data_IF_360767744177
#
_entry.id   IF_360767744177
#
_cell.length_a   1.000
_cell.length_b   1.000
_cell.length_c   1.000
_cell.angle_alpha   90.00
_cell.angle_beta   90.00
_cell.angle_gamma   90.00
#
_symmetry.space_group_name_H-M   'P 1'
#
loop_
_entity.id
_entity.type
_entity.pdbx_description
1 polymer ?
#
# COMPACT_ATOMS: atom_id res chain seq x y z
N UNK A 1 4.00 1.29 -2.63
CA UNK A 1 3.87 1.94 -1.58
C UNK A 1 3.15 3.14 -1.39
N UNK A 2 2.52 3.55 -0.15
CA UNK A 2 1.96 5.18 -0.23
C UNK A 2 2.85 6.52 -0.51
N UNK A 3 4.24 6.19 -0.45
CA UNK A 3 4.67 7.55 -0.78
C UNK A 3 6.05 6.73 -1.57
N UNK A 4 6.33 6.81 -2.77
CA UNK A 4 7.18 6.57 -3.36
C UNK A 4 8.75 7.21 -3.50
N UNK A 5 8.11 8.47 -3.66
CA UNK A 5 9.20 9.82 -3.55
C UNK A 5 9.53 10.36 -2.27
N UNK A 6 10.47 11.06 -1.77
CA UNK A 6 10.87 11.34 -1.17
C UNK A 6 10.29 12.71 -0.89
N UNK A 7 10.20 13.79 -1.58
CA UNK A 7 8.83 14.97 -1.35
C UNK A 7 8.20 14.50 -2.97
N UNK A 8 6.73 14.45 -2.46
CA UNK A 8 5.40 14.47 -3.42
C UNK A 8 4.56 15.48 -3.11
N UNK A 9 4.16 16.83 -3.67
CA UNK A 9 3.04 17.72 -3.85
C UNK A 9 2.31 17.70 -4.78
N UNK A 10 1.42 17.91 -5.23
CA UNK A 10 0.67 18.34 -6.50
C UNK A 10 -0.21 19.50 -5.73
N UNK A 11 -0.74 20.64 -6.84
CA UNK A 11 -1.83 21.59 -6.71
C UNK A 11 -2.51 21.32 -8.16
N UNK A 12 -4.19 21.03 -7.62
CA UNK A 12 -5.27 20.59 -8.07
C UNK A 12 -6.02 21.99 -8.72
N UNK A 13 -6.10 23.02 -8.14
CA UNK A 13 -6.59 24.19 -8.33
C UNK A 13 -6.12 25.45 -9.12
N UNK A 14 -6.86 25.72 -10.20
CA UNK A 14 -6.04 26.94 -11.09
C UNK A 14 -5.95 28.43 -10.38
N UNK A 15 -5.12 29.98 -10.62
CA UNK A 15 -4.01 29.42 -11.33
C UNK A 15 -2.88 28.72 -10.51
N UNK A 16 -2.25 27.57 -11.25
CA UNK A 16 -1.45 26.87 -10.16
C UNK A 16 -0.28 28.00 -10.00
N UNK A 17 0.23 27.18 -8.47
CA UNK A 17 1.44 28.23 -8.02
C UNK A 17 2.22 27.44 -8.55
N UNK A 18 3.50 28.29 -8.49
CA UNK A 18 4.96 27.50 -9.03
C UNK A 18 5.22 27.21 -7.56
N UNK A 19 5.94 25.81 -7.95
CA UNK A 19 7.09 24.99 -6.45
C UNK A 19 8.42 25.59 -6.02
N UNK A 20 8.71 26.84 -6.46
CA UNK A 20 10.23 27.22 -6.00
C UNK A 20 9.94 26.98 -4.79
N UNK A 21 8.91 27.71 -4.15
CA UNK A 21 9.06 27.46 -2.43
C UNK A 21 9.26 26.25 -2.25
N UNK A 22 8.48 24.91 -2.54
CA UNK A 22 8.87 23.94 -1.98
C UNK A 22 10.30 23.40 -2.03
N UNK A 23 10.90 23.69 -3.35
CA UNK A 23 12.25 23.28 -3.51
C UNK A 23 12.87 24.02 -2.81
N UNK A 24 13.02 25.54 -2.50
CA UNK A 24 13.76 26.06 -1.57
C UNK A 24 13.69 25.06 -0.03
N UNK A 25 12.27 25.09 0.40
CA UNK A 25 12.29 24.78 2.16
C UNK A 25 13.36 23.15 1.90
N UNK A 26 13.09 22.06 0.58
CA UNK A 26 14.00 21.16 0.85
C UNK A 26 15.90 21.19 0.76
N UNK A 27 15.74 22.14 -0.33
CA UNK A 27 17.23 22.67 -0.24
C UNK A 27 18.00 22.97 0.94
N UNK A 28 17.35 24.01 1.86
CA UNK A 28 17.86 23.69 3.17
C UNK A 28 18.35 22.99 4.52
N UNK A 29 17.70 22.08 3.86
CA UNK A 29 17.91 21.01 4.77
C UNK A 29 18.70 19.79 4.52
N UNK A 30 18.92 19.17 3.05
CA UNK A 30 18.60 18.25 2.09
C UNK A 30 19.35 18.65 0.87
N UNK A 31 19.78 17.70 0.25
CA UNK A 31 21.02 17.47 -0.48
C UNK A 31 19.80 17.04 -2.05
N UNK A 32 18.99 18.07 -3.02
CA UNK A 32 18.78 17.95 -4.00
C UNK A 32 19.19 17.07 -5.00
N UNK A 33 19.15 15.97 -5.82
CA UNK A 33 19.31 15.23 -6.84
C UNK A 33 19.11 15.84 -8.05
N UNK A 34 17.59 15.87 -7.58
CA UNK A 34 16.78 15.62 -9.23
C UNK A 34 15.23 16.54 -8.80
N UNK A 35 14.71 17.25 -9.55
CA UNK A 35 13.24 17.82 -8.96
C UNK A 35 12.99 17.65 -10.71
N UNK A 36 11.30 16.70 -10.16
CA UNK A 36 10.94 16.82 -11.80
C UNK A 36 9.07 17.82 -11.25
N UNK A 37 8.82 18.62 -12.44
CA UNK A 37 7.94 18.76 -12.82
C UNK A 37 6.92 18.47 -13.65
N UNK A 38 5.84 17.72 -13.61
CA UNK A 38 4.78 16.99 -14.10
C UNK A 38 3.33 17.61 -14.49
N UNK A 39 2.75 17.22 -15.52
CA UNK A 39 0.94 17.64 -15.25
C UNK A 39 0.28 16.47 -15.62
N UNK A 40 -1.03 16.22 -15.26
CA UNK A 40 -1.72 15.45 -15.42
C UNK A 40 -3.35 16.55 -16.45
N UNK A 41 -3.59 15.73 -16.61
CA UNK A 41 -4.25 16.39 -18.01
C UNK A 41 -5.69 15.51 -18.48
N UNK A 42 -6.99 16.29 -18.62
CA UNK A 42 -8.59 15.72 -18.39
C UNK A 42 -8.31 15.33 -19.86
N UNK A 43 -9.13 14.03 -20.39
CA UNK A 43 -9.55 13.99 -21.90
C UNK A 43 -10.51 13.33 -20.92
N UNK A 44 -11.76 14.66 -21.93
CA UNK A 44 -13.20 14.39 -21.87
C UNK A 44 -14.08 13.25 -22.28
N UNK A 45 -13.41 12.41 -22.97
CA UNK A 45 -14.37 11.19 -23.98
C UNK A 45 -14.33 10.59 -22.25
N UNK A 46 -13.99 10.27 -21.76
CA UNK A 46 -14.02 9.40 -20.05
C UNK A 46 -14.35 8.27 -20.47
N UNK A 47 -14.00 7.19 -21.34
CA UNK A 47 -14.15 5.70 -21.37
C UNK A 47 -13.43 5.04 -20.28
N UNK A 48 -12.21 5.21 -19.97
CA UNK A 48 -11.91 4.28 -18.92
C UNK A 48 -12.25 4.65 -17.19
N UNK A 49 -12.63 5.65 -17.25
CA UNK A 49 -12.71 5.59 -15.58
C UNK A 49 -14.50 5.37 -15.49
N UNK A 50 -15.41 4.85 -17.05
CA UNK A 50 -16.82 3.72 -16.06
C UNK A 50 -16.24 2.47 -16.06
N UNK A 51 -15.03 1.58 -16.09
CA UNK A 51 -14.54 0.49 -15.59
C UNK A 51 -13.96 1.03 -13.95
N UNK A 52 -13.72 2.08 -13.80
CA UNK A 52 -13.32 2.06 -12.28
C UNK A 52 -13.87 2.98 -11.46
N UNK A 53 -15.65 2.88 -11.85
CA UNK A 53 -16.70 3.64 -10.76
C UNK A 53 -16.79 4.95 -10.14
N UNK A 54 -15.83 5.73 -11.14
CA UNK A 54 -15.78 6.91 -10.20
C UNK A 54 -16.65 7.80 -10.49
N UNK A 55 -18.29 7.82 -9.59
CA UNK A 55 -19.23 8.92 -10.16
C UNK A 55 -18.69 10.40 -9.77
N UNK A 56 -17.41 10.76 -10.19
CA UNK A 56 -17.09 12.09 -9.32
C UNK A 56 -16.46 12.38 -10.31
N UNK A 57 -15.62 12.16 -11.26
CA UNK A 57 -15.12 12.93 -12.14
C UNK A 57 -15.49 12.73 -14.25
N UNK A 58 -15.06 13.51 -14.83
CA UNK A 58 -15.71 13.61 -15.82
C UNK A 58 -15.35 13.08 -17.03
N UNK A 59 -13.59 13.28 -16.64
CA UNK A 59 -12.31 12.91 -17.60
C UNK A 59 -11.26 11.71 -16.99
N UNK A 60 -11.00 11.08 -18.23
CA UNK A 60 -10.03 10.54 -17.77
C UNK A 60 -8.42 11.16 -17.38
N UNK A 61 -7.79 10.91 -16.30
CA UNK A 61 -6.43 11.32 -16.03
C UNK A 61 -5.36 11.14 -17.26
N UNK A 62 -4.69 11.75 -18.07
CA UNK A 62 -3.53 11.54 -19.17
C UNK A 62 -2.34 12.35 -18.82
N UNK A 63 -1.19 11.37 -18.42
CA UNK A 63 -0.27 11.66 -18.65
C UNK A 63 1.02 12.17 -19.38
N UNK A 64 1.95 12.82 -20.25
CA UNK A 64 2.61 12.34 -21.24
C UNK A 64 3.79 11.22 -20.85
N UNK A 65 3.76 10.61 -22.26
CA UNK A 65 5.25 9.69 -22.33
C UNK A 65 6.59 10.01 -21.92
N UNK A 66 6.89 11.23 -22.17
CA UNK A 66 8.28 11.68 -21.51
C UNK A 66 8.00 11.80 -20.37
N UNK A 67 6.79 12.87 -19.83
CA UNK A 67 6.72 13.01 -18.04
C UNK A 67 7.08 11.65 -17.67
N UNK A 68 6.30 10.50 -17.54
CA UNK A 68 5.96 9.27 -17.03
C UNK A 68 7.26 8.41 -17.34
N UNK A 69 8.39 8.56 -18.56
CA UNK A 69 9.79 8.03 -18.18
C UNK A 69 10.75 9.11 -17.59
N UNK A 70 10.81 10.14 -17.27
CA UNK A 70 11.40 10.69 -16.34
C UNK A 70 10.98 10.12 -15.05
N UNK A 71 10.34 9.92 -14.46
CA UNK A 71 9.80 9.19 -13.17
C UNK A 71 10.45 7.83 -13.97
N UNK A 72 9.97 6.79 -14.18
CA UNK A 72 10.69 5.68 -14.45
C UNK A 72 12.09 5.77 -14.23
N UNK A 73 12.81 6.60 -15.11
CA UNK A 73 14.12 6.98 -14.58
C UNK A 73 14.61 7.12 -13.24
N UNK A 74 13.75 8.03 -12.99
CA UNK A 74 14.37 8.43 -10.98
C UNK A 74 14.20 7.58 -10.58
N UNK A 75 12.71 6.45 -10.58
CA UNK A 75 13.31 5.43 -10.07
C UNK A 75 14.04 4.02 -10.71
N UNK A 76 15.06 4.08 -10.94
CA UNK A 76 16.10 3.38 -11.78
C UNK A 76 15.09 1.92 -11.98
N UNK A 77 14.13 2.26 -12.59
CA UNK A 77 13.63 1.63 -14.25
C UNK A 77 13.81 2.04 -15.21
N UNK A 78 13.25 0.47 -15.93
CA UNK A 78 13.47 0.78 -17.56
C UNK A 78 12.48 1.81 -18.29
N UNK A 79 12.51 2.54 -19.40
CA UNK A 79 11.56 3.62 -19.58
C UNK A 79 10.85 2.71 -20.68
N UNK A 80 9.53 3.24 -21.10
CA UNK A 80 8.46 2.60 -21.98
C UNK A 80 8.46 3.37 -23.40
N UNK A 81 8.22 3.01 -24.49
CA UNK A 81 8.10 3.35 -25.64
C UNK A 81 6.84 3.66 -26.06
N UNK A 82 5.76 4.15 -26.90
CA UNK A 82 4.83 3.90 -27.40
C UNK A 82 4.99 4.83 -28.90
N UNK A 83 4.66 4.03 -29.83
CA UNK A 83 4.13 4.19 -31.32
C UNK A 83 2.87 5.74 -30.79
N UNK A 84 2.42 6.16 -32.17
CA UNK A 84 1.55 7.20 -31.97
C UNK A 84 0.49 6.71 -32.64
N UNK A 85 0.19 5.45 -32.61
CA UNK A 85 -1.52 4.83 -32.27
C UNK A 85 -1.27 3.38 -31.44
N UNK A 86 -0.59 4.04 -29.93
CA UNK A 86 -0.67 2.89 -28.64
C UNK A 86 -0.38 4.01 -27.76
N UNK A 87 -1.29 2.96 -26.68
CA UNK A 87 -1.34 3.93 -25.26
C UNK A 87 -0.76 3.02 -24.21
N UNK A 88 -0.83 3.58 -23.24
CA UNK A 88 -0.67 2.49 -22.16
C UNK A 88 -1.09 2.91 -20.47
N UNK A 89 -1.54 2.00 -19.97
CA UNK A 89 -2.41 2.05 -18.73
C UNK A 89 -1.26 1.74 -17.58
N UNK A 90 -1.61 2.85 -16.06
CA UNK A 90 -1.18 2.35 -15.20
C UNK A 90 -2.15 2.07 -13.96
N UNK A 91 -2.46 1.38 -13.49
CA UNK A 91 -3.37 1.22 -12.38
C UNK A 91 -2.81 0.12 -10.83
N UNK A 92 -3.65 0.01 -10.47
CA UNK A 92 -3.07 -0.85 -8.95
C UNK A 92 -3.47 -1.75 -9.14
N UNK A 93 -2.86 -3.03 -8.57
CA UNK A 93 -2.95 -3.96 -8.54
C UNK A 93 -4.08 -4.68 -8.05
N UNK A 94 -4.70 -3.96 -7.23
CA UNK A 94 -5.77 -4.61 -6.60
C UNK A 94 -7.02 -4.05 -7.85
N UNK A 95 -7.01 -3.11 -8.51
CA UNK A 95 -7.78 -3.02 -9.42
C UNK A 95 -7.74 -3.43 -11.02
N UNK A 96 -6.89 -3.95 -11.45
CA UNK A 96 -6.01 -5.06 -12.48
C UNK A 96 -7.44 -5.68 -12.90
N UNK A 97 -8.04 -6.76 -12.21
CA UNK A 97 -9.21 -7.64 -12.22
C UNK A 97 -10.09 -6.79 -13.15
N UNK A 98 -10.73 -5.74 -12.90
CA UNK A 98 -11.40 -4.50 -13.95
C UNK A 98 -11.31 -4.35 -14.93
N UNK A 99 -10.06 -4.24 -15.51
CA UNK A 99 -9.15 -4.17 -16.95
C UNK A 99 -8.94 -5.13 -17.79
N UNK A 100 -7.69 -5.97 -17.06
CA UNK A 100 -7.25 -7.35 -17.50
C UNK A 100 -8.34 -8.46 -18.26
N UNK A 101 -8.00 -8.60 -19.42
CA UNK A 101 -8.83 -9.00 -20.81
C UNK A 101 -9.74 -8.77 -21.01
N UNK A 102 -9.88 -7.73 -20.58
CA UNK A 102 -11.17 -6.71 -21.27
C UNK A 102 -10.93 -6.02 -22.50
N UNK A 103 -11.54 -6.82 -23.67
CA UNK A 103 -11.70 -5.82 -24.79
C UNK A 103 -12.18 -4.82 -25.31
N UNK A 104 -12.47 -3.96 -24.12
CA UNK A 104 -13.54 -2.88 -24.86
C UNK A 104 -12.67 -2.03 -24.40
N UNK A 105 -11.40 -2.09 -23.61
CA UNK A 105 -10.21 -1.05 -24.05
C UNK A 105 -8.99 -1.52 -24.46
N UNK A 106 -9.27 -2.38 -25.15
CA UNK A 106 -7.66 -2.54 -26.45
C UNK A 106 -8.02 -1.89 -27.35
N UNK A 107 -8.92 -0.44 -27.53
CA UNK A 107 -8.49 0.38 -28.56
C UNK A 107 -9.29 1.40 -27.43
N UNK A 108 -8.83 2.51 -27.16
CA UNK A 108 -9.67 4.08 -27.07
C UNK A 108 -9.88 5.18 -27.94
N UNK A 109 -10.34 5.98 -27.72
CA UNK A 109 -11.07 7.40 -28.83
C UNK A 109 -10.71 8.51 -28.04
N UNK A 110 -9.50 9.03 -28.46
CA UNK A 110 -9.08 10.51 -28.20
C UNK A 110 -10.03 11.54 -28.26
N UNK A 111 -9.97 12.72 -27.36
CA UNK A 111 -10.86 13.98 -27.72
C UNK A 111 -10.06 14.38 -29.03
N UNK A 112 -8.85 14.21 -29.24
CA UNK A 112 -8.00 14.90 -30.79
C UNK A 112 -8.79 13.87 -32.30
N UNK A 113 -9.86 12.60 -31.58
CA UNK A 113 -10.35 12.00 -32.66
C UNK A 113 -9.50 11.05 -33.07
N UNK A 114 -8.02 10.59 -32.71
CA UNK A 114 -7.44 9.50 -33.07
C UNK A 114 -7.85 8.29 -31.76
N UNK A 115 -7.54 7.53 -32.68
CA UNK A 115 -7.89 6.11 -32.38
C UNK A 115 -6.36 5.29 -31.66
N UNK A 116 -5.95 5.05 -30.42
CA UNK A 116 -5.11 4.38 -29.67
C UNK A 116 -5.22 3.08 -29.32
N UNK A 117 -4.35 2.39 -29.24
CA UNK A 117 -4.94 0.95 -28.71
C UNK A 117 -3.50 0.72 -27.73
N UNK A 118 -4.01 -0.06 -26.61
CA UNK A 118 -3.52 -0.74 -25.46
C UNK A 118 -2.38 -1.28 -25.87
N UNK A 119 -0.59 -1.14 -25.13
CA UNK A 119 0.37 -1.25 -25.57
C UNK A 119 0.29 -2.57 -24.17
N UNK A 120 -0.03 -2.59 -23.07
CA UNK A 120 0.04 -2.96 -21.50
C UNK A 120 -0.40 -2.26 -20.69
N UNK A 121 -0.74 -2.67 -19.85
CA UNK A 121 -0.77 -2.40 -18.14
C UNK A 121 -0.19 -2.59 -17.30
N UNK A 122 0.45 -1.41 -16.49
CA UNK A 122 1.67 -1.63 -15.46
C UNK A 122 0.77 -1.34 -14.28
N UNK A 123 0.68 -2.18 -12.88
CA UNK A 123 0.92 -2.35 -11.94
C UNK A 123 2.12 -1.76 -10.62
N UNK A 124 3.21 -1.96 -11.20
CA UNK A 124 4.35 -2.02 -10.36
C UNK A 124 4.31 -0.64 -10.23
N UNK A 125 4.76 0.50 -11.05
CA UNK A 125 5.20 1.64 -11.04
C UNK A 125 3.95 2.68 -10.76
N UNK A 126 2.86 2.16 -10.14
CA UNK A 126 1.33 3.13 -9.72
C UNK A 126 1.76 3.19 -8.10
N UNK A 127 1.29 4.77 -8.53
CA UNK A 127 1.41 5.08 -6.49
C UNK A 127 -0.17 5.93 -6.68
N UNK A 128 -0.95 6.28 -5.16
CA UNK A 128 -1.89 6.59 -4.92
C UNK A 128 -2.16 8.05 -5.54
N UNK A 129 -1.16 8.66 -5.24
CA UNK A 129 -0.98 9.85 -5.36
C UNK A 129 -0.80 10.39 -7.62
N UNK A 130 -1.08 9.55 -8.28
CA UNK A 130 -0.22 9.97 -9.28
C UNK A 130 -1.71 10.75 -10.30
N UNK A 131 -2.58 10.61 -9.56
CA UNK A 131 -3.24 11.81 -10.12
C UNK A 131 -5.03 12.18 -9.17
N UNK A 132 -5.65 12.65 -8.48
CA UNK A 132 -6.68 12.85 -7.60
C UNK A 132 -7.95 11.50 -7.60
N UNK A 133 -7.58 11.16 -8.90
CA UNK A 133 -8.73 9.69 -9.04
C UNK A 133 -8.05 8.78 -8.11
N UNK A 134 -6.97 8.70 -7.85
CA UNK A 134 -6.13 7.74 -7.57
C UNK A 134 -6.41 6.37 -7.99
N UNK A 135 -7.02 5.94 -9.38
CA UNK A 135 -6.91 4.86 -9.51
C UNK A 135 -6.17 4.16 -10.55
N UNK A 136 -5.59 5.21 -11.51
CA UNK A 136 -5.61 4.86 -12.89
C UNK A 136 -4.49 5.69 -13.51
N UNK A 137 -4.09 5.80 -14.55
CA UNK A 137 -3.33 7.35 -15.53
C UNK A 137 -3.31 6.31 -16.58
N UNK A 138 -3.83 7.03 -17.82
CA UNK A 138 -3.25 6.69 -18.82
C UNK A 138 -2.16 7.55 -19.72
N UNK A 139 -0.72 7.27 -19.73
CA UNK A 139 -0.08 7.61 -20.84
C UNK A 139 -0.11 7.38 -22.28
N UNK A 140 0.00 8.68 -22.66
CA UNK A 140 0.13 8.49 -24.42
C UNK A 140 1.11 9.45 -24.80
N UNK A 141 1.45 9.31 -26.09
CA UNK A 141 2.27 9.89 -26.87
C UNK A 141 2.23 11.19 -26.84
N UNK A 142 3.32 12.50 -26.62
CA UNK A 142 3.16 13.89 -25.66
C UNK A 142 2.45 14.50 -26.81
N UNK A 143 2.02 14.75 -28.03
CA UNK A 143 1.47 15.30 -28.97
C UNK A 143 -0.29 15.53 -28.79
N UNK A 144 -0.71 14.26 -28.02
CA UNK A 144 -1.95 13.69 -27.90
C UNK A 144 -2.37 14.81 -26.52
N UNK A 145 -1.71 15.17 -25.67
CA UNK A 145 -2.14 16.00 -24.92
C UNK A 145 -2.14 17.75 -24.84
N UNK A 146 -1.63 18.23 -26.33
CA UNK A 146 -1.69 19.63 -26.61
C UNK A 146 -3.60 20.20 -26.40
N UNK A 147 -3.62 20.95 -26.39
CA UNK A 147 -4.58 21.57 -26.31
C UNK A 147 -5.83 20.72 -25.24
N UNK A 148 -5.64 20.03 -24.52
CA UNK A 148 -6.11 19.37 -23.17
C UNK A 148 -5.94 19.95 -22.03
N UNK A 149 -6.95 20.67 -21.18
CA UNK A 149 -6.79 21.15 -19.67
C UNK A 149 -6.10 20.13 -18.60
N UNK A 150 -5.15 21.23 -18.08
CA UNK A 150 -4.22 20.55 -17.09
C UNK A 150 -5.15 20.28 -15.66
N UNK A 151 -5.49 19.24 -14.97
CA UNK A 151 -5.73 19.26 -14.12
C UNK A 151 -4.76 19.06 -13.15
N UNK A 152 -4.49 18.86 -12.80
CA UNK A 152 -3.10 19.06 -11.66
C UNK A 152 -1.36 18.82 -12.05
N UNK A 153 -0.89 20.38 -11.38
CA UNK A 153 0.17 19.94 -11.23
C UNK A 153 1.23 19.44 -10.63
N UNK A 154 2.16 18.61 -10.62
CA UNK A 154 3.02 18.14 -9.55
C UNK A 154 4.47 17.81 -9.37
N UNK A 155 5.05 17.94 -8.73
CA UNK A 155 6.39 18.09 -8.14
C UNK A 155 6.76 16.88 -7.36
N UNK A 156 7.85 16.28 -7.78
CA UNK A 156 8.81 15.17 -7.29
C UNK A 156 9.91 15.66 -6.96
N UNK A 157 10.38 15.59 -5.87
CA UNK A 157 12.08 15.98 -5.22
C UNK A 157 12.42 14.99 -5.08
N UNK A 158 13.84 14.22 -5.34
CA UNK A 158 14.24 13.34 -5.10
C UNK A 158 15.65 13.54 -4.31
N UNK A 159 16.00 13.26 -3.24
CA UNK A 159 17.00 13.98 -1.98
C UNK A 159 18.02 12.72 -2.16
N UNK A 160 19.69 13.43 -1.97
CA UNK A 160 20.50 12.06 -1.46
C UNK A 160 20.53 11.57 -0.34
N UNK A 161 19.66 12.37 0.82
CA UNK A 161 19.71 11.49 1.89
C UNK A 161 18.19 11.10 2.28
N UNK A 162 18.30 10.25 3.24
CA UNK A 162 16.86 9.50 3.30
C UNK A 162 15.97 11.22 4.26
N UNK A 163 14.81 10.81 3.06
CA UNK A 163 14.04 12.08 4.61
C UNK A 163 13.29 11.83 5.04
N UNK A 164 12.30 12.58 6.75
CA UNK A 164 11.93 12.21 7.73
C UNK A 164 11.12 12.92 8.13
N UNK A 165 10.49 12.60 8.93
CA UNK A 165 9.25 13.76 9.63
C UNK A 165 9.36 15.40 9.83
N UNK A 166 10.94 15.08 10.32
CA UNK A 166 10.91 17.06 10.40
C UNK A 166 10.70 17.80 9.43
N UNK A 167 11.09 17.15 7.80
CA UNK A 167 10.94 17.55 6.70
C UNK A 167 9.43 17.72 6.44
N UNK A 168 8.72 16.75 7.04
CA UNK A 168 7.49 17.20 6.44
C UNK A 168 6.66 18.19 7.51
N UNK A 169 7.23 18.32 8.45
CA UNK A 169 6.86 19.41 9.74
C UNK A 169 7.16 20.67 8.94
N UNK A 170 8.45 20.81 8.81
CA UNK A 170 8.80 22.29 8.43
C UNK A 170 8.02 22.28 6.91
N UNK A 171 8.17 21.91 5.86
CA UNK A 171 7.15 22.10 4.86
C UNK A 171 5.48 22.80 5.09
N UNK A 172 5.06 21.87 6.15
CA UNK A 172 3.69 22.51 6.75
C UNK A 172 3.51 23.59 7.23
N UNK A 173 4.98 24.59 8.39
CA UNK A 173 4.83 25.32 9.08
C UNK A 173 5.36 26.63 8.04
N UNK A 174 6.55 26.24 6.93
CA UNK A 174 7.17 27.56 6.39
C UNK A 174 5.83 27.75 5.45
N UNK A 175 5.43 26.36 4.40
CA UNK A 175 4.27 26.29 3.61
C UNK A 175 3.05 26.19 3.93
N UNK A 176 2.93 26.91 5.34
CA UNK A 176 0.91 26.89 5.47
C UNK A 176 0.11 28.08 5.05
N UNK A 177 0.75 29.03 4.48
CA UNK A 177 0.14 29.78 3.54
C UNK A 177 -0.66 29.56 2.41
N UNK A 178 0.49 28.69 1.76
CA UNK A 178 0.12 27.68 0.32
C UNK A 178 -0.89 26.01 0.90
N UNK A 179 -0.54 25.66 1.86
CA UNK A 179 -1.44 24.30 2.13
C UNK A 179 -2.64 24.62 3.38
N UNK A 180 -2.91 26.05 3.39
CA UNK A 180 -4.34 26.68 4.04
C UNK A 180 -4.76 27.66 3.42
N UNK A 181 -5.96 26.88 3.11
CA UNK A 181 -7.12 28.21 2.65
C UNK A 181 -8.09 28.37 3.44
N UNK A 182 -9.10 29.68 3.38
CA UNK A 182 -10.02 29.77 3.98
C UNK A 182 -11.50 29.70 2.79
N UNK A 183 -11.88 28.77 3.05
CA UNK A 183 -12.78 28.81 2.06
C UNK A 183 -14.25 29.75 1.70
N UNK A 184 -15.02 29.84 0.95
CA UNK A 184 -15.63 31.06 0.38
C UNK A 184 -16.33 31.07 2.02
N UNK A 185 -17.31 30.70 2.95
CA UNK A 185 -17.55 30.29 4.55
C UNK A 185 -16.96 30.81 5.02
N UNK A 186 -15.44 31.25 4.97
CA UNK A 186 -14.77 31.86 6.19
C UNK A 186 -14.24 30.51 6.86
N UNK A 187 -14.21 29.26 6.62
CA UNK A 187 -13.47 28.09 6.82
C UNK A 187 -12.33 28.00 6.88
N UNK A 188 -11.39 27.45 7.34
CA UNK A 188 -9.79 27.22 7.14
C UNK A 188 -9.41 25.70 6.97
N UNK A 189 -9.59 25.24 5.78
CA UNK A 189 -9.26 24.27 5.15
C UNK A 189 -7.81 23.79 5.48
N UNK A 190 -7.78 22.71 5.66
CA UNK A 190 -5.80 22.06 5.92
C UNK A 190 -5.56 21.68 4.43
N UNK A 191 -5.00 21.61 3.60
CA UNK A 191 -4.82 20.67 2.26
C UNK A 191 -3.31 20.31 2.58
N UNK A 192 -3.26 19.26 3.40
CA UNK A 192 -1.68 18.63 3.79
C UNK A 192 -1.72 17.54 3.35
N UNK A 193 -3.23 16.98 2.81
CA UNK A 193 -3.13 15.76 1.46
C UNK A 193 -2.30 16.01 0.04
N UNK A 194 -2.43 16.98 0.28
CA UNK A 194 -1.55 17.14 -1.12
C UNK A 194 0.21 17.32 -1.27
N UNK A 195 0.81 16.95 0.19
CA UNK A 195 1.77 16.89 0.41
C UNK A 195 2.14 15.16 0.68
N UNK A 196 3.19 15.06 0.36
CA UNK A 196 3.65 13.44 1.06
C UNK A 196 5.14 13.38 0.48
N UNK A 197 6.10 13.23 2.38
CA UNK A 197 7.33 13.08 2.22
C UNK A 197 7.28 11.46 2.68
N UNK A 198 8.28 10.44 1.89
CA UNK A 198 8.76 8.98 2.37
C UNK A 198 8.76 8.76 3.51
N UNK A 199 10.03 9.31 4.17
CA UNK A 199 10.31 9.59 5.76
C UNK A 199 9.48 9.58 6.54
N UNK A 200 8.28 10.33 6.68
CA UNK A 200 7.09 10.80 7.22
C UNK A 200 6.64 9.23 6.83
N UNK A 201 5.79 9.10 5.96
CA UNK A 201 5.20 7.79 5.20
C UNK A 201 5.51 6.27 6.02
N UNK A 202 6.66 6.27 6.16
CA UNK A 202 7.50 4.91 6.37
C UNK A 202 7.37 5.36 8.07
N UNK A 203 7.66 6.43 8.96
CA UNK A 203 7.47 6.31 10.06
C UNK A 203 5.83 6.08 10.50
N UNK A 204 4.83 6.19 9.69
CA UNK A 204 3.57 6.50 9.69
C UNK A 204 3.40 4.98 9.74
N UNK A 205 3.51 3.86 8.61
CA UNK A 205 3.49 2.62 8.15
C UNK A 205 4.07 1.80 9.61
N UNK A 206 5.44 2.13 9.94
CA UNK A 206 6.21 1.63 11.22
C UNK A 206 5.54 1.50 12.34
N UNK A 207 4.47 2.66 12.75
CA UNK A 207 4.08 2.89 14.15
C UNK A 207 2.34 2.32 13.78
N UNK A 208 2.06 2.09 12.40
CA UNK A 208 0.64 1.68 12.32
C UNK A 208 0.92 -0.21 12.49
N UNK A 209 2.31 -0.38 12.17
CA UNK A 209 2.60 -1.78 12.27
C UNK A 209 3.09 -2.29 13.66
N UNK A 210 3.22 -1.56 14.38
CA UNK A 210 3.76 -1.64 15.73
C UNK A 210 2.29 -1.43 16.25
N UNK A 211 1.34 -0.87 16.14
CA UNK A 211 0.17 -0.60 16.97
C UNK A 211 -0.68 -2.18 16.46
N UNK A 212 -0.85 -2.55 15.34
CA UNK A 212 -1.25 -4.31 14.87
C UNK A 212 -0.66 -4.86 15.65
N UNK A 213 0.98 -5.17 15.67
CA UNK A 213 1.62 -6.31 16.00
C UNK A 213 1.26 -6.10 17.69
N UNK A 214 0.56 -5.26 18.28
CA UNK A 214 0.83 -5.11 19.59
C UNK A 214 -0.75 -5.74 19.85
N UNK A 215 -1.64 -5.02 19.32
CA UNK A 215 -3.47 -5.56 19.50
C UNK A 215 -3.18 -6.84 19.34
N UNK A 216 -2.69 -7.78 18.03
CA UNK A 216 -2.38 -9.32 17.98
C UNK A 216 -1.70 -9.66 19.33
N UNK A 217 -1.14 -9.21 19.55
CA UNK A 217 -0.15 -10.48 20.41
C UNK A 217 -0.89 -9.77 21.72
N UNK A 218 -1.68 -8.91 22.31
CA UNK A 218 -2.78 -8.99 23.22
C UNK A 218 -4.04 -10.19 23.05
N UNK A 219 -4.42 -10.28 21.93
CA UNK A 219 -5.68 -11.22 21.81
C UNK A 219 -5.05 -12.93 21.83
N UNK A 220 -3.64 -13.08 21.44
CA UNK A 220 -2.85 -13.75 21.72
C UNK A 220 -2.86 -14.66 23.05
N UNK A 221 -2.72 -13.63 23.59
CA UNK A 221 -2.21 -14.04 25.52
C UNK A 221 -3.80 -14.38 25.75
N UNK A 222 -4.85 -13.43 25.45
CA UNK A 222 -5.82 -14.29 26.06
C UNK A 222 -6.40 -15.20 25.67
N UNK A 223 -6.02 -15.38 24.29
CA UNK A 223 -6.30 -16.92 24.15
C UNK A 223 -6.02 -17.89 24.46
N UNK A 224 -4.39 -17.39 24.71
CA UNK A 224 -3.46 -18.75 24.74
C UNK A 224 -3.80 -18.92 26.74
N UNK A 225 -4.32 -17.89 27.37
CA UNK A 225 -4.74 -18.33 28.74
C UNK A 225 -6.06 -18.91 28.62
N UNK A 226 -7.27 -18.55 27.73
CA UNK A 226 -8.16 -19.11 28.21
C UNK A 226 -8.48 -20.37 27.41
N UNK A 227 -7.46 -20.66 26.70
CA UNK A 227 -7.02 -22.61 26.34
C UNK A 227 -5.94 -22.76 27.45
N UNK A 228 -5.31 -22.31 27.47
CA UNK A 228 -4.52 -22.77 29.35
C UNK A 228 -5.51 -23.54 30.23
N UNK A 229 -6.37 -22.16 30.72
CA UNK A 229 -7.46 -23.07 31.46
C UNK A 229 -8.24 -24.03 31.00
N UNK A 230 -8.98 -23.97 29.67
CA UNK A 230 -9.56 -25.05 29.44
C UNK A 230 -9.21 -26.47 29.58
N UNK A 231 -7.46 -26.40 29.04
CA UNK A 231 -6.59 -27.57 29.35
C UNK A 231 -6.59 -28.07 30.40
N UNK A 232 -6.36 -26.99 31.23
CA UNK A 232 -5.83 -27.37 32.61
C UNK A 232 -7.11 -28.24 33.45
N UNK A 233 -8.08 -27.44 33.17
CA UNK A 233 -9.05 -28.23 33.71
C UNK A 233 -9.68 -29.47 33.44
N UNK A 234 -9.66 -29.65 32.19
CA UNK A 234 -10.03 -31.04 31.26
C UNK A 234 -8.68 -32.29 31.73
N UNK A 235 -7.44 -31.53 32.02
CA UNK A 235 -6.23 -32.61 32.43
C UNK A 235 -6.49 -32.66 33.95
N UNK A 236 -7.36 -32.04 34.81
CA UNK A 236 -7.89 -32.38 36.04
C UNK A 236 -8.88 -32.89 36.34
N UNK A 237 -9.67 -33.06 35.62
CA UNK A 237 -11.30 -33.29 35.35
C UNK A 237 -10.72 -35.21 34.91
N UNK A 238 -9.81 -35.19 33.82
CA UNK A 238 -9.09 -36.37 33.62
C UNK A 238 -8.24 -37.77 34.62
N UNK A 239 -7.60 -36.68 35.02
CA UNK A 239 -6.53 -37.08 36.09
C UNK A 239 -7.29 -37.74 37.40
N UNK A 240 -8.60 -37.25 37.74
CA UNK A 240 -9.19 -37.76 39.07
C UNK A 240 -9.91 -39.20 38.42
N UNK A 241 -9.93 -39.32 36.98
CA UNK A 241 -10.87 -40.49 36.71
C UNK A 241 -9.46 -41.49 36.14
N UNK A 242 -8.23 -41.26 36.24
CA UNK A 242 -7.46 -41.96 35.83
C UNK A 242 -7.09 -41.99 37.00
N UNK A 243 -7.06 -41.76 38.14
CA UNK A 243 -6.42 -41.73 39.63
C UNK A 243 -6.82 -43.51 40.29
N UNK A 244 -8.03 -43.84 39.66
CA UNK A 244 -8.86 -44.88 39.86
C UNK A 244 -8.48 -46.12 39.46
N UNK A 245 -7.81 -45.94 37.79
CA UNK A 245 -7.28 -46.88 37.14
C UNK A 245 -5.69 -47.01 37.59
N UNK A 246 -5.02 -46.28 38.02
CA UNK A 246 -3.98 -45.91 37.72
C UNK A 246 -3.42 -47.17 39.15
N UNK A 247 -4.59 -46.66 40.28
CA UNK A 247 -4.18 -47.27 41.61
C UNK A 247 -5.07 -48.73 41.42
N UNK A 248 -5.49 -49.22 40.62
CA UNK A 248 -5.95 -50.91 40.35
C UNK A 248 -4.71 -51.30 39.72
N UNK A 249 -3.84 -50.72 38.82
CA UNK A 249 -2.38 -51.13 37.44
C UNK A 249 -1.81 -51.08 38.94
N UNK A 250 -1.47 -50.47 39.95
CA UNK A 250 -0.50 -50.82 40.85
C UNK A 250 -0.78 -51.99 41.84
N UNK A 251 -2.28 -51.60 42.12
CA UNK A 251 -2.29 -53.08 43.25
C UNK A 251 -2.14 -54.49 42.59
N UNK A 252 -2.06 -54.60 40.81
CA UNK A 252 -1.41 -55.98 39.88
C UNK A 252 -0.67 -55.41 40.24
N UNK A 253 0.74 -54.94 40.57
CA UNK A 253 2.18 -55.04 40.53
C UNK A 253 3.35 -54.63 39.31
N UNK A 254 2.36 -53.17 38.91
CA UNK A 254 2.82 -52.61 37.91
C UNK A 254 3.36 -51.22 38.49
N UNK A 255 4.86 -51.15 38.44
CA UNK A 255 5.54 -50.54 39.39
C UNK A 255 5.69 -48.47 38.79
N UNK A 256 5.92 -47.90 39.53
CA UNK A 256 5.10 -46.53 39.50
C UNK A 256 6.22 -45.94 38.56
N UNK A 257 7.57 -46.09 38.41
CA UNK A 257 8.54 -45.62 37.37
C UNK A 257 7.81 -45.97 35.78
N UNK A 258 7.33 -46.79 35.62
CA UNK A 258 6.80 -47.31 34.20
C UNK A 258 5.39 -46.45 34.34
N UNK A 259 4.71 -46.42 35.26
CA UNK A 259 3.50 -45.52 35.74
C UNK A 259 3.43 -44.05 35.00
N UNK A 260 4.74 -43.35 35.82
CA UNK A 260 5.03 -41.98 35.39
C UNK A 260 5.39 -41.69 34.37
N UNK A 261 6.32 -42.63 33.59
CA UNK A 261 7.17 -42.73 32.52
C UNK A 261 5.82 -42.83 31.23
N UNK A 262 4.57 -43.81 31.37
CA UNK A 262 3.13 -43.69 30.44
C UNK A 262 2.39 -42.00 31.13
N UNK A 263 2.24 -41.60 32.07
CA UNK A 263 1.87 -40.54 32.07
C UNK A 263 2.54 -39.41 31.82
N UNK A 264 3.98 -39.07 31.81
CA UNK A 264 4.81 -38.50 30.99
C UNK A 264 4.31 -37.83 29.68
N UNK A 265 4.00 -39.29 29.04
CA UNK A 265 3.88 -39.75 27.18
C UNK A 265 2.89 -39.30 26.48
N UNK A 266 2.06 -39.41 27.61
CA UNK A 266 0.55 -38.73 27.16
C UNK A 266 0.05 -37.91 27.19
N UNK A 267 0.97 -37.16 28.42
CA UNK A 267 0.93 -35.45 28.25
C UNK A 267 1.31 -34.85 27.36
N UNK A 268 2.72 -35.62 27.03
CA UNK A 268 3.68 -35.37 25.94
C UNK A 268 2.86 -35.06 24.57
N UNK A 269 2.20 -36.13 24.28
CA UNK A 269 1.76 -36.41 22.99
C UNK A 269 0.38 -35.38 22.85
N UNK A 270 -0.92 -34.93 24.09
CA UNK A 270 -1.64 -34.21 23.92
C UNK A 270 -0.95 -32.92 23.74
N UNK A 271 -0.24 -32.14 24.05
CA UNK A 271 0.32 -31.38 23.82
C UNK A 271 1.05 -30.65 22.87
N UNK A 272 1.90 -31.64 22.67
CA UNK A 272 3.25 -31.76 21.28
C UNK A 272 2.35 -31.45 20.31
N UNK A 273 1.49 -32.95 20.07
CA UNK A 273 1.43 -32.87 18.67
C UNK A 273 -0.16 -31.57 18.53
N UNK A 274 -0.79 -30.93 18.88
CA UNK A 274 -1.58 -29.89 19.29
C UNK A 274 -0.32 -28.59 18.48
N UNK A 275 0.57 -28.26 18.86
CA UNK A 275 1.84 -27.15 18.73
C UNK A 275 2.39 -27.20 17.33
N UNK A 276 2.59 -28.52 17.19
CA UNK A 276 3.32 -28.87 16.24
C UNK A 276 2.81 -28.95 14.88
N UNK A 277 1.03 -29.71 15.02
CA UNK A 277 0.26 -29.09 14.00
C UNK A 277 0.00 -27.22 13.35
N UNK A 278 0.36 -26.87 14.81
CA UNK A 278 -0.46 -24.85 14.54
C UNK A 278 1.09 -24.62 13.92
N UNK A 279 2.00 -24.46 14.57
CA UNK A 279 3.52 -24.56 13.47
C UNK A 279 3.83 -24.71 12.31
N UNK A 280 3.18 -25.93 11.79
CA UNK A 280 3.21 -26.26 10.10
C UNK A 280 2.01 -25.20 9.44
N UNK A 281 0.73 -25.37 9.99
CA UNK A 281 -0.14 -24.13 9.47
C UNK A 281 0.13 -23.01 9.46
N UNK A 282 0.58 -22.20 10.50
CA UNK A 282 1.29 -20.97 10.66
C UNK A 282 2.51 -20.93 8.86
N UNK A 283 3.34 -21.87 9.14
CA UNK A 283 4.33 -21.71 8.18
C UNK A 283 3.70 -21.39 6.85
N UNK A 284 2.87 -22.64 6.40
CA UNK A 284 2.32 -22.46 5.41
C UNK A 284 1.11 -21.43 5.27
N UNK A 285 0.87 -20.65 5.97
CA UNK A 285 0.23 -19.61 5.50
C UNK A 285 1.15 -18.14 5.33
N UNK A 286 2.02 -18.40 5.94
CA UNK A 286 3.08 -17.34 5.83
C UNK A 286 3.86 -17.36 4.25
N UNK A 287 3.97 -18.71 4.36
CA UNK A 287 4.36 -18.98 2.71
C UNK A 287 3.16 -18.45 1.56
N UNK A 288 1.85 -19.24 1.85
CA UNK A 288 0.96 -18.24 1.02
C UNK A 288 0.40 -16.92 0.79
N UNK A 289 0.94 -16.41 1.64
CA UNK A 289 0.93 -14.94 1.86
C UNK A 289 1.66 -14.21 1.61
N UNK A 290 2.84 -14.87 1.25
CA UNK A 290 4.07 -14.35 0.57
C UNK A 290 3.96 -14.00 -0.88
N UNK A 291 3.55 -15.46 -1.15
CA UNK A 291 3.17 -15.32 -2.36
C UNK A 291 2.33 -14.51 -3.23
N UNK A 292 1.23 -14.16 -2.54
CA UNK A 292 0.19 -13.81 -3.04
C UNK A 292 0.24 -12.33 -2.99
N UNK A 293 1.20 -12.20 -1.98
CA UNK A 293 1.67 -10.09 -2.15
C UNK A 293 2.15 -10.17 -2.57
N UNK A 294 3.47 -10.84 -3.30
CA UNK A 294 4.72 -10.90 -3.66
C UNK A 294 5.37 -9.69 -3.55
N UNK A 295 6.09 -9.74 -2.42
CA UNK A 295 6.81 -9.62 -1.33
C UNK A 295 8.50 -9.64 -1.51
#
# INVERSE_FOLDING_TARGET
MTAPFDVHVFEEKQPFKDFEEYVNVVDEDYTINEAIEFDVYKEPKHQMQNYFDVQFYDYDPVMKLSDYNEILKLKNMDTIELSNDEYFLVTSKDLLYKVENNKDIEKIQLTSGKELKLKGIDTKTYWYQINNTGRFAVIVPDEYVQGLEVSEQHLIIDTVEETDTKLREKIKQDLKHRLVIVNDDGETVVQYYRLSVRGSAIEEQNTMTAMIASICLYIAFILISAVGTVLAIQSLSDSTKYKYRYQTLKRLGVNDKSLFKTIRKQLLILFGVPVIYSILASFFMLVSVNNVYKI
#
